data_IF_752353090583
#
_entry.id   IF_752353090583
#
_cell.length_a   1.000
_cell.length_b   1.000
_cell.length_c   1.000
_cell.angle_alpha   90.00
_cell.angle_beta   90.00
_cell.angle_gamma   90.00
#
_symmetry.space_group_name_H-M   'P 1'
#
loop_
_entity.id
_entity.type
_entity.pdbx_description
1 polymer ?
#
# COMPACT_ATOMS: atom_id res chain seq x y z
N UNK A 1 -29.96 11.59 -39.62
CA UNK A 1 -28.75 10.52 -40.10
C UNK A 1 -27.52 11.23 -40.03
N UNK A 2 -27.14 12.86 -40.01
CA UNK A 2 -26.19 13.53 -40.04
C UNK A 2 -25.54 13.27 -38.70
N UNK A 3 -26.18 13.02 -37.45
CA UNK A 3 -26.54 13.04 -36.06
C UNK A 3 -25.94 11.44 -35.78
N UNK A 4 -25.98 10.49 -36.73
CA UNK A 4 -25.41 8.69 -36.79
C UNK A 4 -24.06 9.39 -36.86
N UNK A 5 -23.24 9.79 -37.79
CA UNK A 5 -22.31 9.62 -38.12
C UNK A 5 -21.29 10.43 -37.15
N UNK A 6 -22.07 11.64 -36.70
CA UNK A 6 -21.14 12.73 -35.95
C UNK A 6 -20.91 11.70 -34.68
N UNK A 7 -21.84 11.16 -34.09
CA UNK A 7 -22.38 10.38 -33.18
C UNK A 7 -21.10 8.83 -32.86
N UNK A 8 -21.13 8.38 -34.22
CA UNK A 8 -19.90 7.12 -34.01
C UNK A 8 -18.65 7.58 -33.85
N UNK A 9 -18.32 8.74 -34.48
CA UNK A 9 -16.93 9.88 -34.23
C UNK A 9 -16.96 9.99 -32.82
N UNK A 10 -17.84 10.55 -32.04
CA UNK A 10 -17.99 10.95 -30.54
C UNK A 10 -17.55 9.83 -30.00
N UNK A 11 -18.24 8.89 -30.23
CA UNK A 11 -18.21 7.39 -29.64
C UNK A 11 -16.89 6.76 -29.47
N UNK A 12 -16.19 6.74 -30.78
CA UNK A 12 -15.25 6.10 -30.94
C UNK A 12 -14.29 6.75 -30.24
N UNK A 13 -14.09 8.22 -30.02
CA UNK A 13 -13.33 9.42 -29.19
C UNK A 13 -13.57 9.20 -27.97
N UNK A 14 -14.72 8.96 -27.33
CA UNK A 14 -14.95 9.05 -25.94
C UNK A 14 -14.64 7.36 -25.09
N UNK A 15 -14.41 6.27 -26.05
CA UNK A 15 -13.77 5.08 -25.63
C UNK A 15 -12.60 5.50 -25.93
N UNK A 16 -11.81 5.70 -26.09
CA UNK A 16 -10.29 6.46 -26.41
C UNK A 16 -10.39 7.09 -24.95
N UNK A 17 -10.61 8.00 -24.93
CA UNK A 17 -10.83 8.66 -23.39
C UNK A 17 -10.85 7.45 -22.30
N UNK A 18 -11.95 6.67 -22.36
CA UNK A 18 -12.31 5.94 -21.22
C UNK A 18 -11.03 4.89 -21.29
N UNK A 19 -10.36 4.43 -22.00
CA UNK A 19 -9.29 3.76 -22.20
C UNK A 19 -8.23 4.23 -20.85
N UNK A 20 -8.37 5.29 -21.87
CA UNK A 20 -6.96 5.95 -21.02
C UNK A 20 -7.26 6.52 -19.52
N UNK A 21 -8.25 7.00 -19.51
CA UNK A 21 -8.59 6.64 -17.47
C UNK A 21 -8.37 5.74 -17.26
N UNK A 22 -8.90 4.54 -17.54
CA UNK A 22 -8.97 3.38 -17.19
C UNK A 22 -7.57 3.14 -16.91
N UNK A 23 -6.18 3.08 -17.72
CA UNK A 23 -4.92 2.61 -17.44
C UNK A 23 -4.28 4.17 -16.95
N UNK A 24 -4.85 5.28 -16.57
CA UNK A 24 -4.24 5.82 -15.35
C UNK A 24 -4.36 5.72 -14.34
N UNK A 25 -6.09 5.27 -13.74
CA UNK A 25 -6.33 4.92 -12.74
C UNK A 25 -5.87 3.86 -12.68
N UNK A 26 -5.40 2.50 -13.05
CA UNK A 26 -5.02 1.16 -12.70
C UNK A 26 -3.26 2.00 -12.08
N UNK A 27 -2.64 2.66 -13.32
CA UNK A 27 -1.38 3.06 -12.87
C UNK A 27 -1.26 3.83 -11.43
N UNK A 28 -2.17 4.68 -11.08
CA UNK A 28 -2.38 5.22 -9.90
C UNK A 28 -2.28 3.97 -8.60
N UNK A 29 -3.69 3.15 -9.17
CA UNK A 29 -3.45 1.86 -8.09
C UNK A 29 -2.43 1.28 -7.80
N UNK A 30 -1.85 1.33 -9.10
CA UNK A 30 -0.10 0.08 -8.92
C UNK A 30 1.04 1.20 -8.30
N UNK A 31 0.94 2.33 -8.29
CA UNK A 31 2.05 3.26 -7.80
C UNK A 31 1.56 3.28 -6.13
N UNK A 32 -0.39 2.96 -5.75
CA UNK A 32 -0.31 3.69 -4.46
C UNK A 32 0.01 2.02 -3.45
N UNK A 33 -0.11 0.96 -4.46
CA UNK A 33 0.06 0.05 -3.84
C UNK A 33 1.77 -0.66 -3.91
N UNK A 34 2.96 0.15 -4.39
CA UNK A 34 3.62 0.19 -4.41
C UNK A 34 4.44 1.19 -3.04
N UNK A 35 3.81 1.68 -2.94
CA UNK A 35 4.25 2.88 -2.12
C UNK A 35 4.12 1.88 -0.85
N UNK A 36 5.16 2.74 -0.06
CA UNK A 36 5.78 1.71 1.79
C UNK A 36 5.98 2.83 2.62
N UNK A 37 5.17 2.73 4.12
CA UNK A 37 5.36 3.01 5.05
C UNK A 37 6.02 2.34 5.86
N UNK A 38 7.20 2.89 6.69
CA UNK A 38 8.06 2.53 7.34
C UNK A 38 7.77 3.20 8.92
N UNK A 39 7.98 1.92 9.91
CA UNK A 39 7.36 1.91 11.44
C UNK A 39 8.45 1.11 12.62
N UNK A 40 8.71 1.58 13.34
CA UNK A 40 9.22 1.13 14.43
C UNK A 40 8.53 1.02 15.77
N UNK A 41 8.63 0.46 16.36
CA UNK A 41 8.52 0.31 17.77
C UNK A 41 9.74 -0.11 18.52
N UNK A 42 9.64 0.11 19.96
CA UNK A 42 10.27 0.03 20.74
C UNK A 42 11.75 0.82 20.98
N UNK A 43 11.67 2.11 20.30
CA UNK A 43 12.73 2.32 20.10
C UNK A 43 13.80 1.99 18.87
N UNK A 44 12.84 1.19 18.36
CA UNK A 44 14.22 0.59 16.70
C UNK A 44 14.36 -0.90 17.36
N UNK A 45 13.83 -1.57 18.14
CA UNK A 45 13.89 -2.72 18.40
C UNK A 45 13.00 -3.77 17.37
N UNK A 46 12.03 -3.29 17.13
CA UNK A 46 11.39 -4.00 15.62
C UNK A 46 11.06 -2.65 14.55
N UNK A 47 11.19 -2.79 13.41
CA UNK A 47 11.17 -2.51 12.45
C UNK A 47 10.09 -3.31 11.21
N UNK A 48 9.09 -2.43 10.78
CA UNK A 48 8.32 -2.90 9.82
C UNK A 48 8.46 -2.28 8.35
N UNK A 49 8.46 -2.20 6.94
CA UNK A 49 7.92 -1.82 5.97
C UNK A 49 7.13 -2.32 5.38
N UNK A 50 5.63 -1.53 5.22
CA UNK A 50 4.39 -2.04 4.68
C UNK A 50 3.74 -1.36 3.34
N UNK A 51 3.52 -1.78 2.04
CA UNK A 51 3.20 -2.08 0.90
C UNK A 51 1.51 -1.64 1.47
N UNK A 52 0.86 -0.75 0.25
CA UNK A 52 -0.34 -0.12 0.30
C UNK A 52 -0.83 -1.36 0.30
N UNK A 53 -0.74 -2.61 -0.02
CA UNK A 53 -2.01 -3.64 0.15
C UNK A 53 -1.83 -3.95 1.34
N UNK A 54 -1.37 -3.37 2.37
CA UNK A 54 -1.21 -3.83 3.57
C UNK A 54 -0.46 -4.99 4.09
N UNK A 55 0.78 -5.38 3.30
CA UNK A 55 1.68 -6.42 3.18
C UNK A 55 2.81 -5.99 3.82
N UNK A 56 3.22 -6.67 4.63
CA UNK A 56 4.57 -6.58 5.01
C UNK A 56 5.74 -7.49 4.40
N UNK A 57 6.66 -5.99 3.98
CA UNK A 57 7.64 -6.34 2.56
C UNK A 57 8.99 -6.83 3.62
N UNK A 58 9.23 -5.65 4.68
CA UNK A 58 10.35 -6.45 5.61
C UNK A 58 10.06 -6.15 7.30
N UNK A 59 10.16 -7.33 8.12
CA UNK A 59 10.35 -7.25 9.52
C UNK A 59 11.90 -7.37 9.84
N UNK A 60 12.22 -6.82 10.46
CA UNK A 60 13.30 -6.34 11.12
C UNK A 60 13.63 -6.25 12.20
N UNK A 61 13.71 -7.60 12.85
CA UNK A 61 14.21 -7.92 14.77
C UNK A 61 15.51 -7.05 15.30
N UNK A 62 15.64 -6.70 16.30
CA UNK A 62 17.13 -5.98 16.62
C UNK A 62 17.11 -7.02 17.50
N UNK A 63 18.54 -7.78 17.24
CA UNK A 63 19.00 -9.29 17.68
C UNK A 63 18.79 -8.73 19.77
N UNK A 64 19.54 -7.94 19.97
CA UNK A 64 19.47 -7.65 20.92
C UNK A 64 18.01 -6.98 21.90
N UNK A 65 16.77 -7.12 21.06
CA UNK A 65 15.95 -6.99 22.00
C UNK A 65 14.94 -8.28 22.10
N UNK A 66 15.81 -9.49 21.53
CA UNK A 66 15.44 -10.58 21.83
C UNK A 66 15.71 -11.31 23.01
N UNK A 67 14.78 -11.37 24.36
CA UNK A 67 14.85 -11.96 25.53
C UNK A 67 13.83 -13.40 25.54
N UNK A 68 14.77 -14.48 25.68
CA UNK A 68 13.90 -15.90 25.88
C UNK A 68 13.37 -15.91 26.88
N UNK A 69 13.92 -14.85 28.05
CA UNK A 69 13.08 -15.11 29.38
C UNK A 69 11.89 -13.98 29.28
N UNK A 70 11.75 -12.89 28.28
CA UNK A 70 10.52 -11.94 28.16
C UNK A 70 9.99 -12.15 26.53
N UNK A 71 9.77 -13.24 25.75
CA UNK A 71 9.04 -13.32 24.86
C UNK A 71 7.63 -12.11 24.04
N UNK A 72 6.92 -12.14 25.57
CA UNK A 72 5.80 -11.36 25.77
C UNK A 72 6.09 -10.03 25.26
N UNK A 73 7.20 -9.65 25.55
CA UNK A 73 7.37 -8.14 25.16
C UNK A 73 7.73 -7.75 23.95
N UNK A 74 8.38 -9.17 23.16
CA UNK A 74 8.94 -8.91 21.75
C UNK A 74 7.44 -8.78 21.13
N UNK A 75 6.28 -9.80 21.43
CA UNK A 75 5.16 -9.91 20.85
C UNK A 75 4.51 -8.78 20.72
N UNK A 76 4.26 -8.13 21.37
CA UNK A 76 3.55 -6.75 22.13
C UNK A 76 4.74 -5.70 21.13
N UNK A 77 5.42 -5.54 20.96
CA UNK A 77 6.28 -4.91 19.97
C UNK A 77 5.71 -5.65 18.47
N UNK A 78 5.93 -6.64 18.13
CA UNK A 78 5.78 -6.65 17.12
C UNK A 78 4.41 -6.48 16.04
N UNK A 79 3.50 -6.68 17.39
CA UNK A 79 1.51 -6.76 17.13
C UNK A 79 1.64 -5.18 17.28
N UNK A 80 2.55 -4.03 18.07
CA UNK A 80 1.87 -2.58 17.78
C UNK A 80 2.73 -2.14 16.65
N UNK A 81 3.93 -2.63 16.23
CA UNK A 81 4.08 -2.38 15.09
C UNK A 81 3.39 -2.13 13.95
N UNK A 82 3.28 -3.59 13.71
CA UNK A 82 2.16 -4.32 12.49
C UNK A 82 0.65 -3.42 12.60
N UNK A 83 0.34 -2.86 13.73
CA UNK A 83 -0.64 -2.23 13.89
C UNK A 83 -0.82 -0.86 12.91
N UNK A 84 0.23 -0.05 14.17
CA UNK A 84 0.69 1.11 13.48
C UNK A 84 0.96 0.92 12.12
N UNK A 85 1.78 0.20 11.27
CA UNK A 85 1.48 -0.07 9.95
C UNK A 85 0.65 -0.02 9.52
N UNK A 86 -0.56 -0.39 8.92
CA UNK A 86 -1.52 -0.89 8.55
C UNK A 86 -2.60 0.40 8.94
N UNK A 87 -1.88 1.67 10.22
CA UNK A 87 -3.03 2.33 10.44
C UNK A 87 -2.52 3.83 9.50
N UNK A 88 -1.04 3.42 9.02
CA UNK A 88 -0.40 4.70 8.38
C UNK A 88 -0.72 4.28 6.79
N UNK A 89 -1.04 2.95 6.27
CA UNK A 89 -1.48 2.97 5.34
C UNK A 89 -2.63 3.45 4.95
N UNK A 90 -3.38 3.25 5.89
CA UNK A 90 -4.71 3.94 5.53
C UNK A 90 -4.80 5.63 5.90
N UNK A 91 -4.09 5.88 6.28
CA UNK A 91 -3.90 7.54 6.02
C UNK A 91 -3.57 8.21 5.06
#
# INVERSE_FOLDING_TARGET
MFGGMGNMGNMAGMMKKVQKMQNEMKKMQDELKRRTVDVSAGGGAVKIIMNGDKQVQSLVIDPAAVDPEDVEMLQDLISAAVNEAIKKVDD
#
